data_IF_332130810375
#
_entry.id   IF_332130810375
#
_cell.length_a   1.000
_cell.length_b   1.000
_cell.length_c   1.000
_cell.angle_alpha   90.00
_cell.angle_beta   90.00
_cell.angle_gamma   90.00
#
_symmetry.space_group_name_H-M   'P 1'
#
loop_
_entity.id
_entity.type
_entity.pdbx_description
1 polymer ?
#
# COMPACT_ATOMS: atom_id res chain seq x y z
N UNK A 1 5.67 13.52 -2.22
CA UNK A 1 6.17 12.06 -2.60
C UNK A 1 5.58 11.95 -4.09
N UNK A 2 6.51 11.47 -5.26
CA UNK A 2 5.80 11.41 -6.59
C UNK A 2 5.24 10.01 -6.83
N UNK A 3 4.18 9.47 -6.99
CA UNK A 3 3.61 8.30 -7.27
C UNK A 3 3.64 7.81 -8.74
N UNK A 4 4.56 6.01 -8.32
CA UNK A 4 4.93 5.84 -9.68
C UNK A 4 3.52 5.30 -10.54
N UNK A 5 2.99 5.69 -11.81
CA UNK A 5 2.08 5.63 -12.72
C UNK A 5 1.71 3.89 -12.75
N UNK A 6 2.55 3.22 -12.10
CA UNK A 6 2.21 1.88 -12.60
C UNK A 6 1.95 1.39 -11.07
N UNK A 7 2.06 2.26 -10.25
CA UNK A 7 1.31 1.98 -8.77
C UNK A 7 -0.58 2.49 -8.74
N UNK A 8 -0.41 3.32 -9.57
CA UNK A 8 -2.21 3.62 -9.86
C UNK A 8 -2.66 2.24 -10.35
N UNK A 9 -1.86 2.29 -11.60
CA UNK A 9 -2.23 1.14 -12.66
C UNK A 9 -2.34 -0.74 -11.87
N UNK A 10 -1.90 -0.77 -10.39
CA UNK A 10 -2.40 -2.10 -10.27
C UNK A 10 -2.97 -1.80 -9.08
N UNK A 11 -2.83 -0.75 -8.09
CA UNK A 11 -4.00 -0.64 -7.34
C UNK A 11 -5.77 -0.34 -8.03
N UNK A 12 -6.10 -0.14 -8.81
CA UNK A 12 -7.10 0.21 -9.69
C UNK A 12 -7.70 -1.04 -9.44
N UNK A 13 -7.09 -2.27 -9.88
CA UNK A 13 -7.78 -3.79 -9.88
C UNK A 13 -7.07 -4.51 -8.75
N UNK A 14 -6.62 -3.93 -7.55
CA UNK A 14 -5.87 -4.63 -6.40
C UNK A 14 -7.11 -5.52 -5.61
N UNK A 15 -7.31 -6.58 -5.87
CA UNK A 15 -8.30 -7.68 -5.12
C UNK A 15 -7.30 -8.16 -3.81
N UNK A 16 -6.20 -8.71 -4.45
CA UNK A 16 -5.65 -9.97 -3.37
C UNK A 16 -4.06 -9.69 -2.86
N UNK A 17 -3.37 -8.23 -3.62
CA UNK A 17 -2.01 -8.15 -3.18
C UNK A 17 -1.34 -7.39 -2.90
N UNK A 18 -0.44 -6.81 -2.19
CA UNK A 18 0.65 -5.99 -1.46
C UNK A 18 1.48 -5.53 -2.18
N UNK A 19 1.55 -4.71 -3.10
CA UNK A 19 2.56 -3.95 -3.77
C UNK A 19 2.95 -2.86 -2.59
N UNK A 20 4.59 -3.12 -2.87
CA UNK A 20 5.55 -2.19 -2.58
C UNK A 20 6.64 -1.28 -3.88
N UNK A 21 6.66 -0.26 -3.69
CA UNK A 21 7.11 0.36 -4.51
C UNK A 21 8.56 1.26 -3.94
N UNK A 22 9.55 1.33 -4.34
CA UNK A 22 10.61 1.69 -4.04
C UNK A 22 10.88 3.07 -4.23
N UNK A 23 10.37 4.06 -3.55
CA UNK A 23 10.00 5.87 -4.11
C UNK A 23 10.92 7.14 -2.97
N UNK A 24 11.83 7.59 -3.60
CA UNK A 24 12.39 8.72 -2.46
C UNK A 24 13.24 8.20 -1.24
N UNK A 25 14.13 6.66 -1.73
CA UNK A 25 15.03 6.18 -0.27
C UNK A 25 13.78 5.25 0.67
N UNK A 26 12.06 5.39 0.37
CA UNK A 26 11.40 4.64 1.31
C UNK A 26 10.58 3.68 0.48
N UNK A 27 10.54 2.65 0.98
CA UNK A 27 9.35 2.01 0.49
C UNK A 27 7.82 1.95 1.27
N UNK A 28 6.92 2.17 0.41
CA UNK A 28 6.04 2.88 -0.03
C UNK A 28 4.73 2.02 -0.52
N UNK A 29 3.98 1.41 0.09
CA UNK A 29 2.52 1.10 -0.45
C UNK A 29 1.43 2.31 -0.61
N UNK A 30 1.02 1.50 -1.67
CA UNK A 30 -0.69 2.99 -2.31
C UNK A 30 -1.87 2.27 -2.14
N UNK A 31 -3.07 3.36 -2.19
CA UNK A 31 -4.31 2.53 -1.93
C UNK A 31 -4.40 0.86 -1.30
N UNK A 32 -5.14 0.40 -2.19
CA UNK A 32 -5.68 -0.97 -1.27
C UNK A 32 -4.16 -1.77 -0.67
N UNK A 33 -3.38 -1.57 -1.49
CA UNK A 33 -1.94 -2.16 -0.49
C UNK A 33 -1.60 -1.45 0.77
N UNK A 34 -2.31 -0.07 0.62
CA UNK A 34 -1.76 0.35 1.74
C UNK A 34 -2.73 0.22 3.17
N UNK A 35 -4.41 0.10 2.54
CA UNK A 35 -5.39 -0.40 3.67
C UNK A 35 -5.04 -1.30 3.80
N UNK A 36 -4.63 -2.54 3.28
CA UNK A 36 -4.36 -4.32 3.66
C UNK A 36 -2.89 -3.91 4.11
N UNK A 37 -1.99 -3.32 4.54
CA UNK A 37 -1.13 -2.83 5.30
C UNK A 37 -1.14 -2.34 7.21
N UNK A 38 -2.27 -1.62 6.80
CA UNK A 38 -3.10 -1.15 7.73
C UNK A 38 -3.67 -1.83 8.52
N UNK A 39 -4.42 -2.99 8.35
CA UNK A 39 -5.08 -3.53 8.42
C UNK A 39 -4.17 -4.85 9.52
N UNK A 40 -3.07 -5.25 8.64
CA UNK A 40 -1.91 -6.11 9.34
C UNK A 40 -0.95 -5.42 9.71
N UNK A 41 -0.98 -4.33 10.30
CA UNK A 41 0.13 -3.35 11.03
C UNK A 41 -0.48 -2.13 11.32
N UNK A 42 -1.60 -2.06 12.34
CA UNK A 42 -1.79 -0.37 12.90
C UNK A 42 -1.32 0.26 12.61
N UNK A 43 -0.07 0.31 13.39
CA UNK A 43 1.31 0.57 13.82
C UNK A 43 1.98 1.53 12.42
N UNK A 44 1.95 1.24 11.40
CA UNK A 44 1.83 1.63 10.28
C UNK A 44 1.02 3.27 10.05
N UNK A 45 2.00 4.28 10.09
CA UNK A 45 0.78 5.79 9.58
C UNK A 45 0.69 5.39 8.64
N UNK A 46 -0.55 5.40 8.17
CA UNK A 46 -0.96 5.84 6.52
C UNK A 46 -1.10 7.84 6.47
N UNK A 47 -0.31 7.82 5.18
CA UNK A 47 -0.64 9.46 4.71
C UNK A 47 -1.16 9.68 3.62
N UNK A 48 -1.72 11.02 3.05
CA UNK A 48 -2.30 11.20 2.20
C UNK A 48 -0.71 11.66 1.47
N UNK A 49 -0.23 11.11 0.23
CA UNK A 49 0.56 11.73 -0.81
C UNK A 49 -0.38 12.37 -1.68
N UNK A 50 0.24 13.65 -2.20
CA UNK A 50 -0.37 14.00 -3.75
C UNK A 50 0.64 13.54 -4.77
N UNK A 51 -0.10 13.35 -5.71
CA UNK A 51 0.60 13.21 -7.25
C UNK A 51 0.61 14.75 -7.59
N UNK A 52 1.98 14.99 -7.76
CA UNK A 52 2.30 16.73 -8.68
C UNK A 52 1.77 16.31 -10.21
N UNK A 53 0.20 16.69 -9.58
CA UNK A 53 -0.40 16.86 -11.34
C UNK A 53 -1.46 15.93 -11.32
N UNK A 54 -1.87 15.12 -10.93
CA UNK A 54 -3.27 14.54 -10.60
C UNK A 54 -4.13 14.85 -9.36
N UNK A 55 -5.67 15.30 -9.79
CA UNK A 55 -6.55 15.74 -8.50
C UNK A 55 -6.66 14.43 -7.61
N UNK A 56 -6.12 13.27 -7.86
CA UNK A 56 -6.41 12.37 -7.15
C UNK A 56 -5.00 11.88 -6.28
N UNK A 57 -5.80 12.33 -4.87
CA UNK A 57 -4.98 11.78 -3.75
C UNK A 57 -5.13 10.48 -3.41
N UNK A 58 -4.02 9.44 -3.32
CA UNK A 58 -3.87 8.31 -3.07
C UNK A 58 -3.30 7.83 -1.66
N UNK A 59 -4.18 7.12 -0.91
CA UNK A 59 -3.21 6.70 0.49
C UNK A 59 -1.99 6.42 0.22
N UNK A 60 -1.30 6.47 1.06
CA UNK A 60 0.18 5.61 1.13
C UNK A 60 0.50 5.18 2.71
N UNK A 61 1.32 4.05 2.48
CA UNK A 61 1.56 3.89 4.01
C UNK A 61 3.62 3.57 3.84
N UNK A 62 4.52 4.30 4.60
CA UNK A 62 5.24 4.21 4.72
C UNK A 62 5.95 2.28 5.12
N UNK A 63 6.56 2.08 4.90
CA UNK A 63 7.01 0.49 4.90
C UNK A 63 8.82 0.41 5.78
N UNK A 64 9.05 0.69 6.61
CA UNK A 64 10.26 0.30 7.27
C UNK A 64 11.00 -1.47 6.81
N UNK A 65 12.49 -1.12 6.60
CA UNK A 65 12.54 -2.84 5.87
C UNK A 65 12.37 -3.83 7.16
N UNK A 66 12.45 -3.51 8.55
CA UNK A 66 11.98 -4.47 9.14
C UNK A 66 10.60 -5.27 8.78
N UNK A 67 9.60 -4.56 8.33
CA UNK A 67 8.13 -4.90 8.25
C UNK A 67 8.88 -5.25 6.85
N UNK A 68 9.70 -5.30 5.85
CA UNK A 68 9.74 -6.19 4.57
C UNK A 68 10.05 -7.03 5.21
N UNK A 69 11.43 -7.68 5.70
CA UNK A 69 11.94 -9.44 6.24
C UNK A 69 10.83 -9.50 6.88
N UNK A 70 9.50 -9.06 7.50
CA UNK A 70 8.76 -10.11 8.56
C UNK A 70 7.29 -10.68 7.43
N UNK A 71 6.98 -9.52 6.29
CA UNK A 71 6.39 -10.10 4.86
C UNK A 71 6.74 -10.97 4.18
N UNK A 72 7.95 -10.95 4.05
CA UNK A 72 8.88 -12.12 3.26
C UNK A 72 9.17 -13.54 4.02
N UNK A 73 8.93 -13.22 5.40
CA UNK A 73 9.14 -15.08 6.29
C UNK A 73 7.77 -15.37 6.04
N UNK A 74 6.65 -14.93 6.34
CA UNK A 74 5.28 -15.36 6.66
C UNK A 74 4.67 -15.27 5.44
N UNK A 75 4.68 -14.52 4.10
CA UNK A 75 3.69 -14.07 3.19
C UNK A 75 4.64 -14.95 1.72
N UNK A 76 3.94 -15.24 0.69
CA UNK A 76 4.48 -15.37 -0.87
C UNK A 76 4.81 -14.01 -1.32
N UNK A 77 6.28 -14.00 -1.88
CA UNK A 77 6.73 -12.50 -1.95
C UNK A 77 7.08 -12.95 -3.38
N UNK A 78 6.93 -11.86 -4.15
CA UNK A 78 7.46 -11.88 -5.64
C UNK A 78 8.63 -10.29 -5.79
N UNK A 79 9.64 -10.73 -6.53
CA UNK A 79 10.41 -9.38 -6.55
C UNK A 79 10.53 -9.20 -7.88
N UNK A 80 10.54 -7.75 -8.14
CA UNK A 80 10.77 -7.14 -9.72
C UNK A 80 11.75 -5.96 -9.88
N UNK A 81 12.47 -5.86 -10.56
CA UNK A 81 12.84 -4.57 -11.04
C UNK A 81 11.84 -2.98 -10.75
N UNK A 82 10.62 -3.37 -10.76
CA UNK A 82 9.67 -2.35 -10.15
C UNK A 82 9.23 -2.32 -9.15
N UNK A 83 8.92 -3.49 -8.53
CA UNK A 83 7.78 -3.58 -7.02
C UNK A 83 8.19 -4.86 -6.16
N UNK A 84 8.11 -5.04 -5.13
CA UNK A 84 7.79 -5.95 -4.08
C UNK A 84 5.69 -6.90 -4.35
N UNK A 85 5.60 -7.80 -4.72
CA UNK A 85 4.43 -7.87 -4.70
C UNK A 85 4.41 -9.28 -3.37
N UNK A 86 3.52 -9.08 -2.81
CA UNK A 86 3.29 -9.94 -1.59
C UNK A 86 1.60 -10.39 -1.33
N UNK A 87 1.54 -11.69 -1.52
CA UNK A 87 -0.06 -12.57 -1.34
C UNK A 87 -0.53 -11.39 0.20
N UNK A 88 -1.67 -11.28 -0.22
CA UNK A 88 -2.22 -10.40 1.25
C UNK A 88 -2.96 -11.77 1.92
N UNK A 89 -2.83 -11.60 3.00
CA UNK A 89 -4.23 -12.74 3.63
C UNK A 89 -5.06 -12.69 3.70
N UNK A 90 -6.02 -13.47 3.99
CA UNK A 90 -7.76 -13.38 4.46
C UNK A 90 -7.69 -12.69 5.42
N UNK A 91 -7.09 -12.03 6.08
CA UNK A 91 -7.34 -11.42 7.34
C UNK A 91 -7.23 -9.67 6.60
N UNK A 92 -6.80 -9.15 5.55
CA UNK A 92 -6.41 -8.11 4.98
C UNK A 92 -7.72 -8.36 3.85
N UNK A 93 -7.68 -8.80 3.08
CA UNK A 93 -8.90 -8.93 1.88
C UNK A 93 -9.61 -9.23 1.68
N UNK A 94 -10.31 -9.66 3.18
CA UNK A 94 -11.54 -10.24 3.15
C UNK A 94 -12.36 -8.54 3.48
N UNK A 95 -11.44 -7.81 4.35
CA UNK A 95 -11.82 -6.07 4.40
C UNK A 95 -11.86 -5.62 3.73
N UNK A 96 -11.31 -5.82 2.66
CA UNK A 96 -11.24 -4.76 1.13
C UNK A 96 -12.29 -3.59 0.88
N UNK A 97 -13.82 -4.25 1.45
CA UNK A 97 -15.11 -3.25 1.19
C UNK A 97 -15.43 -2.02 2.16
N UNK A 98 -14.22 -2.24 3.24
CA UNK A 98 -13.88 -0.93 4.25
C UNK A 98 -12.96 0.07 3.57
N UNK A 99 -12.35 -0.34 2.60
CA UNK A 99 -11.52 0.28 1.81
C UNK A 99 -12.26 2.19 1.84
N UNK A 100 -13.02 2.43 1.38
CA UNK A 100 -13.81 3.52 1.19
C UNK A 100 -13.90 4.71 2.46
N UNK A 101 -13.99 3.73 3.53
CA UNK A 101 -14.83 4.46 5.05
C UNK A 101 -13.31 4.96 5.56
N UNK A 102 -12.22 3.74 5.43
CA UNK A 102 -11.01 4.08 5.49
C UNK A 102 -10.29 5.18 4.86
N UNK A 103 -10.88 5.88 4.08
CA UNK A 103 -9.59 6.43 2.85
C UNK A 103 -10.20 7.89 3.17
N UNK A 104 -11.84 7.92 3.62
CA UNK A 104 -12.25 9.66 3.87
C UNK A 104 -12.17 9.69 5.66
N UNK A 105 -11.53 8.75 6.42
CA UNK A 105 -10.90 9.07 7.54
C UNK A 105 -9.46 9.55 7.71
N UNK A 106 -8.44 9.09 6.61
CA UNK A 106 -7.47 10.32 5.85
C UNK A 106 -7.64 11.27 5.45
N UNK A 107 -8.90 11.74 4.98
CA UNK A 107 -8.77 13.02 4.35
C UNK A 107 -9.72 13.74 5.03
N UNK A 108 -10.49 13.76 6.18
CA UNK A 108 -10.90 14.60 7.10
C UNK A 108 -10.13 15.21 8.33
N UNK A 109 -9.04 14.68 8.42
CA UNK A 109 -7.76 15.11 9.24
C UNK A 109 -6.93 16.15 8.81
#
# INVERSE_FOLDING_TARGET
>A
MEIPELAIDKESQNLYYIYLFYVEDKWCAFGYSAYYLSIMYPVLEAGNETTGGHEACIPCVHVPDSFLVRLSEFYSTLVSDCYIQVEAPPTAYCYRSGYSEWYEKLTVN
#
